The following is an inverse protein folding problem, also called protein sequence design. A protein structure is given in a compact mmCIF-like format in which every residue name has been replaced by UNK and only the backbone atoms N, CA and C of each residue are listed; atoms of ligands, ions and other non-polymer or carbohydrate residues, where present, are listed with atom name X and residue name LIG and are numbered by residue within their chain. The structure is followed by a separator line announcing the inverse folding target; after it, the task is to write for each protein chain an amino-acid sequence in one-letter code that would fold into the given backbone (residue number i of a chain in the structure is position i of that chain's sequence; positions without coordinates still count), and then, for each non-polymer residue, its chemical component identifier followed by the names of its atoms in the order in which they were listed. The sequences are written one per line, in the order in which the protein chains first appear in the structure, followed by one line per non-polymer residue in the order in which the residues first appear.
data_IF_427736432391
#
_entry.id   IF_427736432391
#
_cell.length_a   1.000
_cell.length_b   1.000
_cell.length_c   1.000
_cell.angle_alpha   90.00
_cell.angle_beta   90.00
_cell.angle_gamma   90.00
#
_symmetry.space_group_name_H-M   'P 1'
#
loop_
_entity.id
_entity.type
_entity.pdbx_description
1 polymer ?
#
# COMPACT_ATOMS: atom_id res chain seq x y z
N UNK A 1 1.97 -41.37 22.65
CA UNK A 1 3.23 -40.35 22.80
C UNK A 1 2.92 -39.47 21.61
N UNK A 2 4.24 -38.19 21.97
CA UNK A 2 4.60 -37.52 20.96
C UNK A 2 6.58 -37.79 21.03
N UNK A 3 6.40 -38.15 19.43
CA UNK A 3 8.12 -38.45 19.06
C UNK A 3 8.65 -37.29 19.55
N UNK A 4 10.29 -37.18 20.21
CA UNK A 4 10.99 -35.57 20.16
C UNK A 4 12.12 -35.89 19.20
N UNK A 5 12.46 -36.93 18.80
CA UNK A 5 13.53 -37.02 17.92
C UNK A 5 13.28 -38.52 17.39
N UNK A 6 12.89 -38.58 15.85
CA UNK A 6 12.95 -39.57 15.33
C UNK A 6 13.92 -40.57 14.97
N UNK A 7 14.08 -41.66 14.18
CA UNK A 7 15.16 -42.60 14.34
C UNK A 7 15.97 -42.15 13.04
N UNK A 8 15.23 -41.37 12.33
CA UNK A 8 15.92 -40.52 11.18
C UNK A 8 16.65 -39.46 11.46
N UNK A 9 16.09 -38.88 12.69
CA UNK A 9 16.79 -37.23 12.86
C UNK A 9 17.89 -37.65 13.93
N UNK A 10 17.71 -38.85 14.68
CA UNK A 10 18.78 -39.67 15.95
C UNK A 10 20.09 -39.99 14.35
N UNK A 11 20.03 -40.52 14.09
CA UNK A 11 21.03 -40.85 12.88
C UNK A 11 21.84 -40.22 12.38
N UNK A 12 20.72 -38.87 11.44
CA UNK A 12 21.71 -37.40 11.55
C UNK A 12 22.51 -36.84 11.83
N UNK A 13 21.68 -36.85 13.40
CA UNK A 13 22.86 -36.21 14.47
C UNK A 13 23.48 -36.82 15.11
N UNK A 14 23.77 -38.35 14.62
CA UNK A 14 24.69 -38.86 15.64
C UNK A 14 25.90 -39.49 14.62
N UNK A 15 25.75 -39.46 13.25
CA UNK A 15 26.87 -39.67 12.42
C UNK A 15 27.55 -38.16 12.10
N UNK A 16 26.75 -36.99 12.57
CA UNK A 16 27.77 -35.84 12.38
C UNK A 16 28.42 -36.05 13.24
N UNK A 17 29.62 -34.45 13.44
CA UNK A 17 30.53 -34.02 14.14
C UNK A 17 29.92 -33.22 15.19
N UNK A 18 28.58 -32.31 14.22
CA UNK A 18 28.08 -31.46 15.17
C UNK A 18 27.91 -31.53 16.94
N UNK A 19 26.92 -32.41 16.81
CA UNK A 19 26.90 -33.03 18.18
C UNK A 19 27.90 -33.40 19.11
N UNK A 20 28.78 -34.21 18.23
CA UNK A 20 30.22 -35.09 19.55
C UNK A 20 30.96 -33.81 19.86
N UNK A 21 31.07 -32.72 19.14
CA UNK A 21 32.04 -31.60 18.85
C UNK A 21 31.55 -30.98 19.60
N UNK A 22 30.34 -30.31 20.08
CA UNK A 22 29.76 -29.29 20.62
C UNK A 22 29.18 -29.96 21.89
N UNK A 23 30.28 -29.46 23.24
CA UNK A 23 30.47 -29.57 24.45
C UNK A 23 28.65 -29.33 24.69
N UNK A 24 28.38 -28.10 24.81
CA UNK A 24 27.01 -27.94 24.95
C UNK A 24 26.07 -29.03 25.14
N UNK A 25 26.19 -29.67 23.75
CA UNK A 25 25.10 -30.85 23.51
C UNK A 25 25.32 -32.22 24.19
N UNK A 26 26.39 -31.97 24.76
CA UNK A 26 26.88 -33.81 25.33
C UNK A 26 25.61 -34.24 26.23
N UNK A 27 25.08 -34.11 26.85
CA UNK A 27 23.66 -34.46 27.71
C UNK A 27 22.47 -35.23 26.34
N UNK A 28 22.32 -34.39 24.85
CA UNK A 28 21.84 -34.77 24.06
C UNK A 28 22.39 -36.05 23.43
N UNK A 29 23.68 -35.63 23.36
CA UNK A 29 24.66 -37.13 23.01
C UNK A 29 24.46 -38.19 23.71
N UNK A 30 24.65 -38.13 24.25
CA UNK A 30 24.48 -39.09 25.73
C UNK A 30 23.09 -39.89 25.74
N UNK A 31 21.83 -39.08 25.69
CA UNK A 31 20.60 -39.67 25.47
C UNK A 31 20.54 -40.27 24.48
N UNK A 32 20.81 -39.78 22.97
CA UNK A 32 20.85 -39.96 21.80
C UNK A 32 22.07 -41.39 21.60
N UNK A 33 22.51 -41.92 22.00
CA UNK A 33 23.27 -42.60 22.00
C UNK A 33 22.69 -44.12 22.90
N UNK A 34 22.38 -44.40 23.80
CA UNK A 34 21.28 -45.10 24.65
C UNK A 34 19.68 -45.53 23.98
N UNK A 35 19.45 -44.97 23.00
CA UNK A 35 18.28 -44.94 22.35
C UNK A 35 17.88 -44.92 21.00
N UNK A 36 17.15 -45.79 20.08
CA UNK A 36 17.04 -45.65 18.59
C UNK A 36 15.91 -44.93 18.29
N UNK A 37 15.75 -43.99 19.60
CA UNK A 37 14.25 -42.49 18.71
C UNK A 37 14.13 -42.08 20.23
N UNK A 38 14.05 -40.88 20.19
CA UNK A 38 13.62 -40.45 21.68
C UNK A 38 11.89 -40.05 21.91
N UNK A 39 11.36 -40.03 22.61
CA UNK A 39 9.95 -39.96 23.41
C UNK A 39 10.33 -38.90 24.37
N UNK A 40 8.74 -38.17 24.67
CA UNK A 40 8.20 -37.26 25.82
C UNK A 40 8.90 -38.29 27.30
N UNK A 41 8.68 -39.20 27.27
CA UNK A 41 8.83 -40.30 28.34
C UNK A 41 10.39 -40.58 28.68
N UNK A 42 11.15 -40.10 27.83
CA UNK A 42 12.35 -40.47 28.01
C UNK A 42 13.49 -39.63 28.25
N UNK A 43 12.47 -38.21 28.52
CA UNK A 43 13.28 -37.49 29.51
C UNK A 43 12.90 -36.89 30.61
N UNK A 44 13.46 -37.28 31.37
CA UNK A 44 12.32 -36.91 32.87
C UNK A 44 12.63 -35.45 32.97
N UNK A 45 13.31 -34.64 32.56
CA UNK A 45 13.81 -32.93 32.60
C UNK A 45 12.77 -32.55 31.71
N UNK A 46 11.59 -31.22 32.32
CA UNK A 46 10.85 -31.06 31.66
C UNK A 46 11.63 -29.50 31.16
N UNK A 47 12.11 -28.83 30.83
CA UNK A 47 13.16 -28.15 30.60
C UNK A 47 13.92 -28.15 29.67
N UNK A 48 14.68 -29.48 29.33
CA UNK A 48 14.88 -30.63 28.52
C UNK A 48 14.72 -30.78 27.58
N UNK A 49 13.32 -31.00 27.83
CA UNK A 49 12.03 -31.70 26.97
C UNK A 49 11.91 -30.89 26.01
N UNK A 50 11.03 -29.56 26.58
CA UNK A 50 11.11 -28.13 25.83
C UNK A 50 12.06 -27.60 25.09
N UNK A 51 13.22 -28.01 25.26
CA UNK A 51 14.34 -27.60 24.57
C UNK A 51 14.64 -28.97 23.12
N UNK A 52 14.78 -29.72 23.51
CA UNK A 52 14.34 -30.76 21.90
C UNK A 52 12.85 -30.14 21.42
N UNK A 53 12.10 -30.60 21.83
CA UNK A 53 10.87 -30.21 20.52
C UNK A 53 11.40 -28.68 20.05
N UNK A 54 11.93 -27.68 20.75
CA UNK A 54 11.97 -26.73 20.23
C UNK A 54 13.23 -26.57 18.78
N UNK A 55 14.14 -27.31 19.57
CA UNK A 55 15.46 -27.21 18.52
C UNK A 55 16.00 -28.37 18.07
N UNK A 56 15.44 -29.19 18.09
CA UNK A 56 15.84 -30.66 17.05
C UNK A 56 15.57 -30.52 15.86
N UNK A 57 14.99 -29.73 15.06
CA UNK A 57 15.31 -29.35 13.38
C UNK A 57 16.33 -28.77 13.04
N UNK A 58 16.50 -27.73 14.06
CA UNK A 58 17.65 -26.55 13.87
C UNK A 58 19.10 -27.89 13.73
N UNK A 59 18.83 -28.44 14.77
CA UNK A 59 20.38 -29.54 14.95
C UNK A 59 20.49 -30.43 13.73
N UNK A 60 19.14 -31.30 13.26
CA UNK A 60 19.42 -31.92 12.47
C UNK A 60 19.91 -31.45 11.08
N UNK A 61 19.25 -29.93 11.22
CA UNK A 61 19.71 -29.19 9.61
C UNK A 61 21.39 -28.81 9.57
N UNK A 62 21.89 -28.85 10.74
CA UNK A 62 23.42 -27.93 11.32
C UNK A 62 24.07 -29.31 10.87
N UNK A 63 23.56 -30.68 11.04
CA UNK A 63 24.12 -31.65 11.14
C UNK A 63 24.20 -32.44 9.54
N UNK A 64 23.16 -31.99 8.61
CA UNK A 64 23.39 -32.07 7.45
C UNK A 64 24.21 -31.08 6.80
N UNK A 65 23.85 -30.22 7.26
CA UNK A 65 25.24 -28.86 6.74
C UNK A 65 26.68 -29.61 6.82
N UNK A 66 27.44 -30.28 7.25
CA UNK A 66 28.51 -31.11 7.36
C UNK A 66 28.84 -31.90 6.66
N UNK A 67 27.67 -32.06 5.63
CA UNK A 67 27.92 -33.02 4.44
C UNK A 67 27.80 -32.49 3.23
N UNK A 68 28.70 -32.86 2.18
CA UNK A 68 29.15 -32.50 0.99
C UNK A 68 28.92 -33.92 -0.03
N UNK A 69 28.32 -33.98 -1.12
CA UNK A 69 28.29 -34.77 -2.27
C UNK A 69 29.55 -34.56 -2.55
N UNK A 70 30.26 -35.94 -2.84
CA UNK A 70 31.92 -36.14 -2.97
C UNK A 70 31.60 -36.07 -4.80
N UNK A 71 31.84 -35.20 -5.35
CA UNK A 71 31.53 -34.60 -6.97
C UNK A 71 32.91 -35.82 -7.60
N UNK A 72 33.84 -35.92 -7.07
CA UNK A 72 35.10 -36.93 -7.64
C UNK A 72 34.60 -38.19 -8.01
N UNK A 73 33.40 -38.85 -6.53
CA UNK A 73 32.81 -40.01 -7.43
C UNK A 73 31.04 -39.71 -8.24
N UNK A 74 31.41 -40.56 -9.20
CA UNK A 74 29.70 -40.32 -9.46
C UNK A 74 28.75 -41.54 -8.96
N UNK A 75 27.20 -41.28 -8.63
CA UNK A 75 26.52 -42.24 -8.29
C UNK A 75 27.08 -43.69 -8.34
N UNK A 76 27.10 -44.44 -7.00
CA UNK A 76 27.49 -45.89 -7.90
C UNK A 76 25.95 -46.93 -8.02
N UNK A 77 25.67 -47.16 -9.18
CA UNK A 77 24.79 -47.96 -9.57
C UNK A 77 24.87 -49.54 -8.75
N UNK A 78 23.92 -49.88 -7.91
CA UNK A 78 24.19 -51.23 -7.47
C UNK A 78 23.43 -52.25 -8.36
N UNK A 79 24.82 -53.14 -8.20
CA UNK A 79 24.41 -54.59 -9.42
C UNK A 79 23.47 -55.82 -8.33
N UNK A 80 22.97 -56.82 -8.91
CA UNK A 80 22.27 -57.78 -8.76
C UNK A 80 22.62 -58.42 -7.36
N UNK A 81 24.06 -58.59 -7.57
CA UNK A 81 24.88 -59.61 -6.49
C UNK A 81 24.67 -58.61 -5.29
N UNK A 82 25.30 -57.28 -5.01
CA UNK A 82 25.45 -56.22 -4.17
C UNK A 82 23.63 -55.87 -3.59
N UNK A 83 22.95 -56.08 -4.33
CA UNK A 83 21.47 -56.38 -3.80
C UNK A 83 21.36 -57.37 -2.84
N UNK A 84 21.68 -58.52 -3.13
CA UNK A 84 21.43 -60.00 -2.61
C UNK A 84 21.93 -59.81 -1.33
N UNK A 85 23.36 -59.62 -1.37
CA UNK A 85 23.93 -59.32 -0.11
C UNK A 85 23.65 -58.12 0.82
N UNK A 86 22.89 -57.51 0.33
CA UNK A 86 22.40 -55.69 1.03
C UNK A 86 23.75 -55.01 1.47
N UNK A 87 24.84 -54.98 0.22
CA UNK A 87 26.04 -54.24 0.77
C UNK A 87 25.46 -52.75 0.92
N UNK A 88 24.81 -52.21 0.37
CA UNK A 88 24.81 -50.78 0.74
C UNK A 88 23.84 -50.71 2.13
N UNK A 89 23.91 -49.87 3.13
CA UNK A 89 22.64 -49.33 3.93
C UNK A 89 22.88 -47.35 3.80
N UNK A 90 21.56 -47.18 3.67
CA UNK A 90 21.77 -45.55 4.01
C UNK A 90 21.96 -45.22 5.35
N UNK A 91 23.40 -44.38 5.65
CA UNK A 91 23.61 -43.72 7.29
C UNK A 91 22.36 -43.13 8.05
N UNK A 92 21.49 -42.79 6.83
CA UNK A 92 20.37 -41.82 7.98
C UNK A 92 19.15 -42.72 7.99
N UNK A 93 18.59 -43.43 7.32
CA UNK A 93 16.97 -44.07 7.58
C UNK A 93 17.64 -45.75 7.52
N UNK A 94 18.84 -45.81 7.79
CA UNK A 94 19.21 -47.30 7.58
C UNK A 94 18.29 -48.77 6.43
N UNK A 95 17.95 -47.57 5.59
CA UNK A 95 17.25 -48.90 4.77
C UNK A 95 18.11 -49.26 3.63
N UNK A 96 17.93 -50.34 3.14
CA UNK A 96 18.93 -51.15 2.35
C UNK A 96 18.73 -50.13 0.94
N UNK A 97 19.93 -50.53 0.25
CA UNK A 97 19.95 -49.12 -0.97
C UNK A 97 19.77 -50.49 -2.19
N UNK A 98 19.08 -50.24 -3.24
CA UNK A 98 18.76 -51.06 -4.09
C UNK A 98 18.90 -50.56 -5.56
N UNK A 99 19.19 -49.48 -5.56
CA UNK A 99 19.05 -48.66 -6.88
C UNK A 99 20.25 -47.85 -6.90
N UNK A 100 20.30 -46.49 -6.14
CA UNK A 100 21.98 -45.94 -6.40
C UNK A 100 22.07 -45.67 -5.34
N UNK A 101 23.09 -45.07 -4.75
CA UNK A 101 24.35 -45.14 -4.01
C UNK A 101 25.40 -43.54 -4.12
N UNK A 102 24.98 -42.96 -3.42
CA UNK A 102 25.58 -41.19 -2.90
C UNK A 102 26.37 -41.00 -1.78
N UNK A 103 27.93 -41.04 -2.11
CA UNK A 103 28.80 -41.09 -1.48
C UNK A 103 28.56 -39.42 -1.12
N UNK A 104 28.32 -39.37 0.66
CA UNK A 104 28.83 -37.67 0.87
C UNK A 104 30.03 -38.12 2.00
N UNK A 105 30.62 -36.26 2.05
CA UNK A 105 31.92 -36.93 2.54
C UNK A 105 32.12 -35.41 3.55
N UNK A 106 32.76 -35.27 4.63
CA UNK A 106 32.77 -34.37 5.67
C UNK A 106 34.10 -33.75 5.86
N UNK A 107 35.00 -32.79 5.32
CA UNK A 107 35.29 -31.99 4.93
C UNK A 107 36.59 -31.85 6.22
N UNK A 108 35.45 -31.94 7.52
CA UNK A 108 36.10 -31.49 9.08
C UNK A 108 36.69 -32.73 9.46
N UNK A 109 36.02 -34.03 9.61
CA UNK A 109 37.11 -35.08 10.20
C UNK A 109 37.49 -36.11 8.99
N UNK A 110 37.13 -35.94 7.63
CA UNK A 110 37.47 -36.79 6.70
C UNK A 110 36.77 -38.11 6.24
N UNK A 111 35.65 -38.08 7.23
CA UNK A 111 34.30 -39.12 7.15
C UNK A 111 33.82 -39.38 5.98
N UNK A 112 33.56 -40.55 5.09
CA UNK A 112 32.61 -40.83 4.13
C UNK A 112 31.33 -41.44 4.97
N UNK A 113 30.08 -41.45 4.39
CA UNK A 113 28.89 -41.38 4.65
C UNK A 113 28.36 -41.91 3.22
N UNK A 114 27.02 -43.06 3.17
CA UNK A 114 26.66 -43.42 2.04
C UNK A 114 25.05 -43.12 1.81
N UNK A 115 24.61 -42.84 1.15
CA UNK A 115 23.24 -42.26 1.40
C UNK A 115 22.29 -42.71 0.03
N UNK A 116 20.85 -42.82 0.51
CA UNK A 116 20.21 -43.47 -0.63
C UNK A 116 19.89 -42.05 -1.12
N UNK A 117 19.35 -41.67 -2.54
CA UNK A 117 19.12 -40.48 -3.35
C UNK A 117 18.05 -39.48 -2.60
N UNK A 118 17.04 -40.64 -2.25
CA UNK A 118 16.43 -39.28 -1.52
C UNK A 118 16.88 -38.88 -0.32
N UNK A 119 17.81 -39.25 0.65
CA UNK A 119 17.98 -38.82 1.95
C UNK A 119 19.73 -37.96 1.19
N UNK A 120 20.20 -38.17 0.31
CA UNK A 120 21.11 -36.83 -0.24
C UNK A 120 20.12 -35.68 -0.64
N UNK A 121 18.87 -35.68 -1.47
CA UNK A 121 18.20 -34.53 -1.56
C UNK A 121 18.47 -33.73 -0.12
N UNK A 122 18.01 -34.23 1.27
CA UNK A 122 17.52 -33.38 2.53
C UNK A 122 19.25 -32.97 2.16
N UNK A 123 20.36 -33.55 2.04
CA UNK A 123 21.55 -32.14 1.94
C UNK A 123 21.51 -30.95 1.56
N UNK A 124 21.06 -31.22 0.34
CA UNK A 124 20.93 -29.84 -0.89
C UNK A 124 20.16 -28.91 -0.53
N UNK A 125 18.92 -28.90 0.41
CA UNK A 125 17.95 -28.32 0.59
C UNK A 125 17.99 -27.12 1.56
N UNK A 126 18.49 -25.97 1.63
CA UNK A 126 18.46 -24.58 2.55
C UNK A 126 17.49 -23.97 2.96
N UNK A 127 16.30 -24.37 2.90
CA UNK A 127 14.86 -23.24 2.83
C UNK A 127 14.50 -23.02 4.28
N UNK A 128 15.01 -23.39 5.30
CA UNK A 128 14.66 -23.26 6.98
C UNK A 128 15.42 -22.58 8.02
N UNK A 129 16.08 -21.91 7.65
CA UNK A 129 16.85 -20.95 8.96
C UNK A 129 16.54 -19.55 9.23
N UNK A 130 16.42 -19.64 10.83
CA UNK A 130 16.26 -18.13 11.29
C UNK A 130 18.33 -18.13 11.92
N UNK A 131 18.75 -18.85 12.11
CA UNK A 131 19.68 -19.34 12.60
C UNK A 131 21.40 -19.62 11.62
N UNK A 132 21.06 -19.63 10.23
CA UNK A 132 22.07 -19.32 9.19
C UNK A 132 22.04 -18.02 8.54
N UNK A 133 21.74 -17.23 9.05
CA UNK A 133 21.88 -15.79 9.02
C UNK A 133 23.20 -15.45 10.38
N UNK A 134 22.87 -15.68 10.76
CA UNK A 134 24.25 -15.35 11.99
C UNK A 134 24.98 -16.61 12.56
N UNK A 135 24.75 -18.00 12.77
CA UNK A 135 25.75 -19.00 12.84
C UNK A 135 26.15 -19.86 11.83
N UNK A 136 27.38 -19.68 11.36
CA UNK A 136 27.77 -20.08 9.70
C UNK A 136 28.10 -21.81 9.86
N UNK A 137 28.15 -22.23 11.33
CA UNK A 137 28.94 -23.77 11.00
C UNK A 137 28.25 -24.18 12.77
N UNK A 138 28.61 -25.73 13.17
CA UNK A 138 28.03 -26.41 14.03
C UNK A 138 29.06 -25.72 15.10
N UNK A 139 30.07 -25.19 15.20
CA UNK A 139 30.65 -24.43 16.58
C UNK A 139 29.79 -23.50 17.04
N UNK A 140 29.92 -22.44 15.23
CA UNK A 140 28.91 -21.24 15.84
C UNK A 140 27.40 -21.77 16.50
N UNK A 141 26.74 -22.21 16.10
CA UNK A 141 25.51 -23.09 16.75
C UNK A 141 25.59 -23.26 18.05
N UNK A 142 26.29 -23.86 18.24
CA UNK A 142 26.75 -24.44 19.93
C UNK A 142 26.76 -23.30 21.01
N UNK A 143 27.47 -22.28 20.17
CA UNK A 143 28.29 -21.04 21.16
C UNK A 143 26.73 -20.20 20.77
N UNK A 144 25.58 -19.94 19.80
CA UNK A 144 24.34 -19.64 20.19
C UNK A 144 23.66 -19.82 20.98
N UNK A 145 22.97 -21.60 20.84
CA UNK A 145 22.58 -22.09 22.21
C UNK A 145 23.01 -21.33 23.52
N UNK A 146 24.25 -21.74 23.70
CA UNK A 146 25.34 -20.95 25.23
C UNK A 146 24.77 -19.69 25.51
N UNK A 147 24.55 -18.75 24.33
CA UNK A 147 23.98 -17.02 24.29
C UNK A 147 22.67 -17.12 24.85
N UNK A 148 21.64 -18.07 24.17
CA UNK A 148 20.34 -17.70 24.44
C UNK A 148 19.98 -18.40 25.90
N UNK A 149 20.65 -19.56 26.29
CA UNK A 149 20.59 -19.82 27.70
C UNK A 149 21.24 -18.62 28.91
N UNK A 150 22.04 -18.04 28.39
CA UNK A 150 22.51 -17.15 29.10
C UNK A 150 21.43 -15.65 29.04
N UNK A 151 20.58 -15.68 27.88
CA UNK A 151 20.27 -14.24 27.27
C UNK A 151 18.76 -15.01 26.82
N UNK A 152 17.90 -15.39 27.76
CA UNK A 152 16.51 -15.61 27.79
C UNK A 152 16.23 -14.93 26.58
N UNK A 153 15.74 -13.84 26.22
CA UNK A 153 15.48 -12.87 24.91
C UNK A 153 15.53 -13.05 24.00
N UNK A 154 17.36 -13.47 23.76
CA UNK A 154 17.88 -13.11 22.62
C UNK A 154 17.14 -13.34 21.33
N UNK A 155 16.87 -15.20 21.76
CA UNK A 155 16.05 -15.59 20.27
C UNK A 155 14.93 -14.37 19.95
N UNK A 156 13.81 -14.00 21.06
CA UNK A 156 12.97 -13.16 20.16
C UNK A 156 13.74 -11.77 19.48
N UNK A 157 14.69 -11.13 20.55
CA UNK A 157 15.29 -10.28 19.18
C UNK A 157 15.58 -10.76 18.18
N UNK A 158 16.63 -11.45 18.01
CA UNK A 158 16.80 -11.98 16.60
C UNK A 158 15.48 -12.30 15.25
N UNK A 159 14.46 -13.11 15.76
CA UNK A 159 13.63 -13.22 15.72
C UNK A 159 12.54 -12.22 15.11
N UNK A 160 12.75 -10.98 15.70
CA UNK A 160 12.18 -9.60 15.32
C UNK A 160 12.98 -8.87 14.17
N UNK A 161 14.22 -8.72 15.30
CA UNK A 161 15.42 -8.01 14.07
C UNK A 161 14.88 -8.45 12.65
N UNK A 162 15.29 -10.02 12.50
CA UNK A 162 15.30 -10.41 11.28
C UNK A 162 13.48 -10.51 9.86
N UNK A 163 12.59 -10.27 10.77
CA UNK A 163 11.22 -10.00 10.08
C UNK A 163 11.36 -8.62 9.73
N UNK A 164 11.82 -7.68 10.25
CA UNK A 164 11.99 -6.09 10.20
C UNK A 164 10.41 -5.78 10.39
N UNK A 165 10.08 -4.09 10.30
CA UNK A 165 9.01 -3.98 10.24
C UNK A 165 7.93 -4.29 9.25
N UNK A 166 8.33 -5.94 8.62
CA UNK A 166 7.33 -6.14 7.65
C UNK A 166 6.01 -6.37 8.19
N UNK A 167 6.41 -7.25 9.28
CA UNK A 167 4.65 -7.47 9.71
C UNK A 167 3.72 -6.08 10.06
N UNK A 168 4.02 -5.06 9.61
CA UNK A 168 3.21 -3.52 10.56
C UNK A 168 2.58 -3.49 9.23
N UNK A 169 1.68 -2.76 10.04
CA UNK A 169 0.21 -2.38 8.97
C UNK A 169 0.25 -0.79 8.60
N UNK A 170 0.94 -0.07 9.79
CA UNK A 170 1.65 1.34 8.69
C UNK A 170 2.31 1.66 9.25
N UNK A 171 2.80 2.82 7.97
CA UNK A 171 3.97 3.36 7.69
C UNK A 171 4.62 4.19 8.92
N UNK A 172 5.54 4.02 9.82
CA UNK A 172 6.48 4.10 10.69
C UNK A 172 7.41 5.19 10.37
N UNK A 173 7.61 6.34 11.35
CA UNK A 173 8.49 7.26 10.99
C UNK A 173 10.01 6.59 10.75
N UNK A 174 10.89 7.91 9.94
CA UNK A 174 11.92 7.15 9.52
C UNK A 174 13.06 7.13 10.88
N UNK A 175 13.12 8.25 11.79
CA UNK A 175 13.81 8.07 12.80
C UNK A 175 13.56 6.82 13.43
N UNK A 176 12.04 6.28 13.54
CA UNK A 176 11.89 4.98 14.36
C UNK A 176 12.23 3.50 13.48
N UNK A 177 12.86 4.14 12.57
CA UNK A 177 13.08 2.64 11.38
C UNK A 177 14.61 2.89 11.33
N UNK A 178 15.17 3.72 11.56
CA UNK A 178 16.25 3.98 11.42
C UNK A 178 16.95 3.46 13.12
N UNK A 179 16.22 3.90 14.20
CA UNK A 179 16.69 3.45 15.07
C UNK A 179 15.96 1.89 15.32
N UNK A 180 15.40 1.26 15.00
CA UNK A 180 15.10 -0.11 14.57
C UNK A 180 16.76 -0.93 14.45
N UNK A 181 16.75 -0.47 12.90
CA UNK A 181 17.61 -1.32 11.94
C UNK A 181 18.94 -0.89 12.59
N UNK A 182 19.77 0.73 13.27
CA UNK A 182 20.81 0.36 14.02
C UNK A 182 20.86 -0.42 14.82
N UNK A 183 19.93 -0.36 16.07
CA UNK A 183 19.69 -0.97 17.26
C UNK A 183 19.89 -2.76 16.95
N UNK A 184 19.11 -3.34 15.83
CA UNK A 184 19.64 -4.37 15.83
C UNK A 184 20.58 -4.82 15.25
N UNK A 185 21.24 -4.64 13.98
CA UNK A 185 22.31 -4.34 13.84
C UNK A 185 23.68 -4.85 14.71
N UNK A 186 23.92 -3.50 15.65
CA UNK A 186 23.95 -3.31 16.64
C UNK A 186 24.55 -4.45 17.43
N UNK A 187 23.37 -5.22 17.88
CA UNK A 187 23.04 -6.08 18.63
C UNK A 187 23.54 -7.71 17.82
N UNK A 188 23.06 -7.50 16.93
CA UNK A 188 23.61 -8.76 15.35
C UNK A 188 25.17 -9.17 15.32
N UNK A 189 25.94 -7.89 15.20
CA UNK A 189 26.86 -7.45 15.24
C UNK A 189 27.84 -8.17 16.16
N UNK A 190 27.57 -7.40 17.67
CA UNK A 190 27.79 -8.19 18.74
C UNK A 190 27.84 -9.65 18.97
N UNK A 191 26.61 -10.26 18.80
CA UNK A 191 26.23 -11.64 18.29
C UNK A 191 27.55 -12.53 17.57
N UNK A 192 27.70 -11.97 16.47
CA UNK A 192 28.52 -12.70 15.30
C UNK A 192 29.83 -12.65 15.81
N UNK A 193 29.97 -11.81 16.49
CA UNK A 193 31.77 -11.51 17.02
C UNK A 193 31.54 -12.65 18.30
N UNK A 194 31.03 -12.87 19.32
CA UNK A 194 30.38 -14.01 20.30
C UNK A 194 30.79 -14.86 19.47
N UNK A 195 29.87 -15.30 18.43
CA UNK A 195 30.12 -16.62 17.95
C UNK A 195 31.35 -16.88 17.26
N UNK A 196 31.93 -15.89 16.40
CA UNK A 196 33.34 -15.81 16.16
C UNK A 196 34.47 -16.42 16.75
N UNK A 197 34.16 -15.87 18.17
CA UNK A 197 35.44 -15.57 19.00
C UNK A 197 35.24 -17.14 20.38
N UNK A 198 34.20 -17.03 20.66
CA UNK A 198 34.07 -17.63 21.59
C UNK A 198 33.99 -17.05 22.92
N UNK A 199 34.33 -16.27 23.43
CA UNK A 199 34.44 -15.20 24.55
C UNK A 199 33.68 -13.66 24.32
N UNK A 200 33.32 -13.45 25.34
CA UNK A 200 32.98 -11.99 25.32
C UNK A 200 33.70 -10.89 25.51
N UNK A 201 33.97 -10.82 24.38
CA UNK A 201 35.80 -9.19 24.58
C UNK A 201 34.59 -8.39 23.52
N UNK A 202 35.34 -6.94 23.81
CA UNK A 202 34.76 -5.81 23.20
C UNK A 202 33.61 -5.65 22.89
N UNK A 203 32.39 -5.57 21.76
CA UNK A 203 31.31 -5.68 21.39
C UNK A 203 30.87 -6.25 22.31
N UNK A 204 31.25 -8.03 22.21
CA UNK A 204 30.33 -8.68 22.59
C UNK A 204 29.75 -8.78 24.54
N UNK A 205 30.68 -8.19 25.13
CA UNK A 205 30.38 -7.81 26.40
C UNK A 205 29.09 -7.00 26.55
N UNK A 206 28.61 -6.07 25.36
CA UNK A 206 27.93 -5.58 25.71
C UNK A 206 26.73 -6.32 25.25
N UNK A 207 26.09 -6.84 24.58
CA UNK A 207 25.19 -8.36 24.37
C UNK A 207 23.82 -7.74 25.04
N UNK A 208 24.05 -7.92 26.73
CA UNK A 208 22.60 -7.44 27.36
C UNK A 208 22.52 -6.72 27.39
N UNK A 209 23.39 -5.35 27.53
CA UNK A 209 23.07 -3.93 26.58
C UNK A 209 22.01 -3.34 25.60
N UNK A 210 22.90 -4.28 24.74
CA UNK A 210 21.92 -4.24 23.14
C UNK A 210 20.91 -4.80 23.09
N UNK A 211 20.57 -6.20 23.49
CA UNK A 211 19.04 -6.61 24.11
C UNK A 211 18.33 -5.75 24.56
N UNK A 212 18.69 -5.41 26.12
CA UNK A 212 17.49 -4.42 26.47
C UNK A 212 16.94 -2.75 25.75
N UNK A 213 18.31 -1.95 24.78
CA UNK A 213 18.01 -1.27 23.72
C UNK A 213 17.21 -1.63 22.85
N UNK A 214 17.22 -2.58 22.33
CA UNK A 214 16.60 -2.98 20.88
C UNK A 214 15.08 -3.50 21.41
N UNK A 215 14.90 -3.91 22.56
CA UNK A 215 13.30 -4.05 23.14
C UNK A 215 12.70 -3.17 23.49
N UNK A 216 13.35 -2.06 23.72
CA UNK A 216 12.90 -0.72 23.92
C UNK A 216 12.82 -0.37 22.68
N UNK A 217 13.31 -0.38 21.62
CA UNK A 217 12.82 0.20 20.11
C UNK A 217 11.52 -0.68 19.81
N UNK A 218 11.50 -2.11 19.93
CA UNK A 218 10.64 -3.30 19.54
C UNK A 218 9.56 -2.69 20.46
N UNK A 219 9.29 -2.43 21.35
CA UNK A 219 8.16 -1.52 22.10
C UNK A 219 7.44 -0.46 22.16
N UNK A 220 8.48 0.40 21.20
CA UNK A 220 8.04 2.09 20.59
C UNK A 220 7.47 1.51 19.38
N UNK A 221 7.72 0.33 18.86
CA UNK A 221 7.21 0.18 17.33
C UNK A 221 5.74 -0.42 17.43
N UNK A 222 6.04 -1.49 18.85
CA UNK A 222 4.24 -1.91 19.06
C UNK A 222 3.60 -0.92 19.23
N UNK A 223 4.21 0.25 20.16
CA UNK A 223 3.36 1.52 21.06
C UNK A 223 2.92 1.65 19.41
N UNK A 224 3.74 2.47 18.66
CA UNK A 224 3.54 2.65 17.34
C UNK A 224 2.19 2.31 17.06
N UNK A 225 2.03 1.01 16.89
CA UNK A 225 1.13 0.48 15.71
C UNK A 225 -0.32 0.51 16.47
N UNK A 226 -0.44 -0.09 18.01
CA UNK A 226 -1.52 0.21 19.00
C UNK A 226 -1.82 1.84 18.63
N UNK A 227 -1.08 2.42 18.85
CA UNK A 227 -1.87 4.10 18.56
C UNK A 227 -2.39 4.30 17.17
N UNK A 228 -1.78 4.08 16.20
CA UNK A 228 -2.23 4.09 14.72
C UNK A 228 -3.46 3.08 14.77
N UNK A 229 -3.66 2.03 15.14
CA UNK A 229 -5.05 0.93 15.41
C UNK A 229 -6.21 1.84 15.91
N UNK A 230 -5.70 2.60 16.94
CA UNK A 230 -6.94 3.52 17.14
C UNK A 230 -7.46 4.32 16.51
N UNK A 231 -6.75 5.13 15.93
CA UNK A 231 -6.74 6.43 15.10
C UNK A 231 -6.12 6.00 13.58
N UNK A 232 -6.49 5.08 12.83
CA UNK A 232 -6.22 4.53 11.46
C UNK A 232 -6.46 5.43 10.43
N UNK A 233 -7.15 6.23 10.44
CA UNK A 233 -7.07 7.18 9.44
C UNK A 233 -5.90 8.51 9.50
N UNK A 234 -5.18 8.98 10.34
CA UNK A 234 -4.53 9.79 10.65
C UNK A 234 -3.14 9.02 10.34
N UNK A 235 -2.75 7.88 9.94
CA UNK A 235 -1.54 7.40 9.50
C UNK A 235 -1.83 6.44 8.07
N UNK A 236 -0.75 6.60 7.89
CA UNK A 236 -0.73 5.94 6.16
C UNK A 236 -0.91 4.22 6.06
N UNK A 237 -1.93 3.67 5.74
CA UNK A 237 -1.57 1.93 5.99
C UNK A 237 -1.51 1.50 4.51
N UNK A 238 -0.45 0.51 4.68
CA UNK A 238 0.05 -0.12 3.87
C UNK A 238 -0.90 -1.01 2.65
N UNK A 239 -2.15 -1.32 3.00
CA UNK A 239 -2.81 -1.32 2.26
C UNK A 239 -3.47 0.09 1.50
N UNK A 240 -3.58 1.47 1.71
CA UNK A 240 -3.30 2.64 1.20
C UNK A 240 -2.44 2.57 0.11
N UNK A 241 -1.05 2.64 0.76
CA UNK A 241 -0.02 2.25 -0.17
C UNK A 241 0.10 1.35 -1.64
N UNK A 242 -0.62 0.29 -1.50
CA UNK A 242 -0.79 -0.73 -2.49
C UNK A 242 -1.71 -0.41 -3.25
N UNK A 243 -2.92 -0.24 -3.09
CA UNK A 243 -4.04 0.97 -3.61
C UNK A 243 -3.41 1.82 -4.62
N UNK A 244 -3.17 2.70 -3.70
CA UNK A 244 -2.51 3.90 -4.81
C UNK A 244 -1.44 3.59 -5.18
N UNK A 245 -0.61 3.16 -4.67
CA UNK A 245 0.92 2.55 -6.04
C UNK A 245 0.25 1.97 -7.72
N UNK A 246 -1.14 1.14 -7.59
CA UNK A 246 -1.86 0.99 -8.82
C UNK A 246 -2.48 2.00 -9.20
N UNK A 247 -2.96 3.62 -8.80
CA UNK A 247 -3.16 4.44 -9.49
C UNK A 247 -1.99 5.68 -9.89
N UNK A 248 -1.02 5.92 -8.97
CA UNK A 248 -0.13 6.63 -8.66
C UNK A 248 1.32 6.16 -8.21
N UNK A 249 1.72 5.69 -9.15
CA UNK A 249 3.04 5.08 -8.95
C UNK A 249 4.29 5.57 -8.14
N UNK A 250 4.28 6.69 -9.31
CA UNK A 250 5.50 8.01 -9.02
C UNK A 250 5.14 8.72 -7.88
N UNK A 251 4.11 9.01 -7.21
CA UNK A 251 3.60 9.44 -6.71
C UNK A 251 3.65 9.26 -4.98
N UNK A 252 3.31 7.62 -4.73
CA UNK A 252 3.39 7.00 -3.65
C UNK A 252 4.72 7.07 -3.10
N UNK A 253 5.94 6.82 -3.81
CA UNK A 253 7.14 7.05 -3.61
C UNK A 253 7.49 8.77 -2.40
N UNK A 254 6.65 9.50 -2.93
CA UNK A 254 6.94 10.54 -2.28
C UNK A 254 6.07 10.90 -1.16
N UNK A 255 5.08 10.59 -1.29
CA UNK A 255 3.86 10.20 -0.65
C UNK A 255 4.35 9.89 0.77
N UNK A 256 5.14 8.26 0.71
CA UNK A 256 5.37 7.95 2.11
C UNK A 256 6.71 8.45 2.47
N UNK A 257 7.54 9.11 2.06
CA UNK A 257 8.83 9.93 2.50
C UNK A 257 8.29 10.86 3.07
N UNK A 258 7.20 11.65 2.87
CA UNK A 258 6.69 12.88 3.59
C UNK A 258 5.90 11.96 4.87
N UNK A 259 5.40 11.19 4.78
CA UNK A 259 5.00 10.59 6.06
C UNK A 259 5.70 9.82 6.83
N UNK A 260 7.18 9.38 6.63
CA UNK A 260 7.95 8.87 6.98
C UNK A 260 8.68 10.28 8.10
N UNK A 261 8.78 11.25 7.44
CA UNK A 261 9.67 12.13 7.31
C UNK A 261 8.62 13.31 9.15
N UNK A 262 7.10 12.85 8.83
CA UNK A 262 5.99 13.62 9.79
C UNK A 262 5.54 12.46 11.00
N UNK A 263 6.51 11.53 11.30
CA UNK A 263 5.79 11.16 12.41
C UNK A 263 5.26 9.68 11.72
N UNK A 264 4.75 9.56 10.99
CA UNK A 264 4.22 8.02 10.17
C UNK A 264 2.95 8.62 9.90
N UNK A 265 2.73 9.92 10.42
CA UNK A 265 1.05 10.62 10.41
C UNK A 265 0.55 11.41 8.48
N UNK A 266 -0.41 10.92 8.35
CA UNK A 266 -1.04 11.87 7.24
C UNK A 266 -0.80 13.53 7.48
N UNK A 267 -0.40 14.27 6.85
CA UNK A 267 -0.47 15.96 6.71
C UNK A 267 -1.91 16.23 5.84
N UNK A 268 -2.30 17.49 5.93
CA UNK A 268 -3.13 17.87 4.77
C UNK A 268 -2.46 18.14 3.44
N UNK A 269 -1.13 18.41 3.32
CA UNK A 269 -0.90 18.20 2.21
C UNK A 269 -0.44 16.88 1.29
N UNK A 270 -0.21 15.76 2.20
CA UNK A 270 -0.06 14.09 2.10
C UNK A 270 -1.54 14.03 1.55
N UNK A 271 -2.65 13.77 2.27
CA UNK A 271 -3.76 13.56 2.25
C UNK A 271 -4.17 13.81 1.11
N UNK A 272 -4.18 15.56 0.43
CA UNK A 272 -4.47 15.88 -0.80
C UNK A 272 -4.23 15.56 -1.71
N UNK A 273 -3.13 14.33 -1.62
CA UNK A 273 -2.55 13.54 -3.02
C UNK A 273 -3.37 12.21 -3.20
N UNK A 274 -3.32 12.08 -2.23
CA UNK A 274 -3.72 10.80 -2.37
C UNK A 274 -5.45 10.50 -3.21
N UNK A 275 -5.55 9.52 -4.37
CA UNK A 275 -6.84 9.29 -4.59
C UNK A 275 -7.04 7.85 -4.55
N UNK A 276 -6.82 7.46 -3.69
CA UNK A 276 -7.69 6.25 -3.68
C UNK A 276 -9.01 6.35 -3.07
N UNK A 277 -10.05 5.31 -3.37
CA UNK A 277 -10.97 5.65 -3.19
C UNK A 277 -11.68 5.25 -1.70
N UNK A 278 -11.44 4.55 -0.99
CA UNK A 278 -11.28 4.06 0.61
C UNK A 278 -10.99 4.98 1.32
N UNK A 279 -9.87 5.79 0.80
CA UNK A 279 -9.20 6.90 1.82
C UNK A 279 -10.38 8.05 2.01
N UNK A 280 -10.39 8.44 0.51
CA UNK A 280 -11.12 9.34 0.09
C UNK A 280 -12.74 9.63 0.78
N UNK A 281 -13.11 8.12 0.44
CA UNK A 281 -14.84 7.83 1.49
C UNK A 281 -14.76 7.98 3.19
N UNK A 282 -13.48 7.68 3.70
CA UNK A 282 -13.53 7.92 4.75
C UNK A 282 -13.00 8.99 5.33
N UNK A 283 -12.22 10.29 4.24
CA UNK A 283 -12.09 11.56 5.30
C UNK A 283 -13.63 12.45 4.27
N UNK A 284 -14.73 11.87 3.56
CA UNK A 284 -15.72 12.59 2.81
C UNK A 284 -16.76 12.26 4.24
N UNK A 285 -16.74 10.91 4.85
CA UNK A 285 -17.71 10.51 6.17
C UNK A 285 -17.29 11.95 7.36
N UNK A 286 -15.92 11.59 7.35
CA UNK A 286 -15.65 12.85 8.18
C UNK A 286 -15.89 14.36 8.27
N UNK A 287 -15.71 15.06 7.01
CA UNK A 287 -16.25 15.76 6.70
C UNK A 287 -18.23 16.17 6.42
N UNK A 288 -18.58 15.15 6.02
CA UNK A 288 -20.35 15.36 6.31
C UNK A 288 -20.50 15.23 7.96
N UNK A 289 -19.80 14.45 8.69
CA UNK A 289 -19.82 14.88 10.09
C UNK A 289 -19.51 16.57 10.77
N UNK A 290 -18.57 17.02 10.00
CA UNK A 290 -18.51 18.45 10.44
C UNK A 290 -19.61 19.33 10.12
N UNK A 291 -20.00 19.74 11.63
CA UNK A 291 -20.89 21.03 11.20
C UNK A 291 -20.88 21.67 10.27
N UNK A 292 -19.74 22.33 9.78
CA UNK A 292 -19.63 23.37 8.90
C UNK A 292 -20.09 22.91 7.25
N UNK A 293 -19.58 21.53 7.03
CA UNK A 293 -20.19 21.07 6.31
C UNK A 293 -21.85 20.32 6.32
N UNK A 294 -22.05 20.46 7.45
CA UNK A 294 -23.59 19.07 7.51
C UNK A 294 -24.53 19.72 6.20
N UNK A 295 -24.78 20.86 5.68
CA UNK A 295 -25.61 21.08 4.33
C UNK A 295 -25.41 20.72 3.15
N UNK A 296 -24.14 19.72 3.21
CA UNK A 296 -23.58 19.61 1.89
C UNK A 296 -22.77 18.12 2.14
N UNK A 297 -24.14 17.05 1.49
CA UNK A 297 -23.56 15.64 1.37
C UNK A 297 -22.52 15.36 0.80
N UNK A 298 -21.35 14.85 1.12
CA UNK A 298 -19.97 14.96 0.65
C UNK A 298 -19.84 13.26 0.65
N UNK A 299 -19.77 12.67 -0.72
CA UNK A 299 -19.44 11.46 -0.81
C UNK A 299 -17.69 11.62 -2.22
N UNK A 300 -16.80 10.33 -1.98
CA UNK A 300 -16.18 9.79 -2.66
C UNK A 300 -16.42 9.48 -4.36
N UNK A 301 -15.95 9.87 -5.04
CA UNK A 301 -15.53 9.08 -7.12
C UNK A 301 -14.30 8.54 -6.61
N UNK A 302 -14.73 7.85 -7.53
CA UNK A 302 -13.55 6.64 -8.45
C UNK A 302 -12.48 7.19 -8.73
N UNK A 303 -12.88 8.72 -9.52
CA UNK A 303 -12.02 9.78 -10.31
C UNK A 303 -10.91 10.51 -8.95
N UNK A 304 -10.98 10.39 -7.81
CA UNK A 304 -9.85 11.18 -7.32
C UNK A 304 -10.54 12.36 -6.74
N UNK A 305 -12.22 12.46 -7.26
CA UNK A 305 -12.84 13.39 -6.88
C UNK A 305 -13.62 13.57 -5.42
N UNK A 306 -14.75 14.59 -5.20
CA UNK A 306 -15.98 14.36 -4.33
C UNK A 306 -16.57 15.27 -5.10
N UNK A 307 -18.30 14.42 -4.69
CA UNK A 307 -19.29 14.75 -5.04
C UNK A 307 -19.76 15.11 -3.69
N UNK A 308 -20.19 16.40 -3.68
CA UNK A 308 -21.13 17.45 -3.32
C UNK A 308 -22.18 17.67 -4.04
N UNK A 309 -23.33 17.31 -2.86
CA UNK A 309 -24.45 16.91 -3.29
C UNK A 309 -24.84 18.10 -2.22
N UNK A 310 -26.31 19.29 -2.94
CA UNK A 310 -26.44 20.60 -1.82
C UNK A 310 -28.17 19.96 -2.29
N UNK A 311 -28.94 20.30 -1.23
CA UNK A 311 -30.68 20.78 -1.33
C UNK A 311 -30.79 21.78 -0.93
N UNK A 312 -31.60 22.89 -2.09
CA UNK A 312 -31.90 23.61 -1.54
C UNK A 312 -33.92 24.27 -2.34
N UNK A 313 -34.52 24.43 -1.09
CA UNK A 313 -36.05 24.47 -1.43
C UNK A 313 -36.84 23.18 -2.33
N UNK A 314 -36.70 22.09 -1.91
CA UNK A 314 -36.79 20.70 -2.57
C UNK A 314 -35.96 20.61 -4.14
N UNK A 315 -35.21 21.01 -4.11
CA UNK A 315 -34.15 20.58 -5.65
C UNK A 315 -33.00 20.40 -4.79
N UNK A 316 -32.38 19.12 -5.60
CA UNK A 316 -30.96 18.63 -5.88
C UNK A 316 -29.98 19.27 -6.57
N UNK A 317 -28.75 19.85 -6.25
CA UNK A 317 -27.67 20.15 -7.32
C UNK A 317 -26.13 19.06 -6.83
N UNK A 318 -25.95 18.97 -7.86
CA UNK A 318 -24.83 17.87 -7.92
C UNK A 318 -23.46 18.33 -8.41
N UNK A 319 -22.43 18.48 -7.70
CA UNK A 319 -21.10 19.17 -8.20
C UNK A 319 -20.24 18.07 -7.91
N UNK A 320 -18.95 17.81 -8.78
CA UNK A 320 -17.82 17.81 -8.23
C UNK A 320 -16.42 18.12 -8.07
N UNK A 321 -15.62 17.68 -7.01
CA UNK A 321 -14.28 18.76 -7.03
C UNK A 321 -13.21 17.65 -6.50
N UNK A 322 -12.29 18.05 -7.34
CA UNK A 322 -11.13 17.88 -7.17
C UNK A 322 -10.83 17.39 -5.35
N UNK A 323 -9.98 15.74 -5.15
CA UNK A 323 -9.83 15.70 -3.81
C UNK A 323 -8.74 16.56 -3.20
N UNK A 324 -7.65 16.76 -3.85
CA UNK A 324 -6.47 18.50 -4.02
C UNK A 324 -7.31 18.94 -3.40
N UNK A 325 -8.20 19.52 -3.89
CA UNK A 325 -8.56 21.26 -3.44
C UNK A 325 -9.68 20.95 -2.31
N UNK A 326 -10.67 20.26 -2.16
CA UNK A 326 -11.44 20.08 -1.06
C UNK A 326 -10.72 19.94 0.17
N UNK A 327 -9.97 18.98 0.30
CA UNK A 327 -8.93 18.09 1.60
C UNK A 327 -8.12 20.03 1.78
N UNK A 328 -7.31 20.56 0.80
CA UNK A 328 -6.36 21.90 1.19
C UNK A 328 -7.26 22.98 1.86
N UNK A 329 -8.32 22.74 1.75
CA UNK A 329 -9.34 24.27 1.93
C UNK A 329 -9.89 23.58 3.41
N UNK A 330 -10.54 22.21 3.59
CA UNK A 330 -10.99 22.25 5.10
C UNK A 330 -9.74 21.41 5.95
N UNK A 331 -8.84 21.26 5.36
CA UNK A 331 -7.77 20.38 6.56
C UNK A 331 -7.93 18.88 6.46
N UNK A 332 -6.91 18.12 6.55
CA UNK A 332 -6.51 16.88 7.15
C UNK A 332 -5.24 16.55 8.28
N UNK A 333 -5.82 16.04 9.10
CA UNK A 333 -7.18 16.08 10.03
C UNK A 333 -8.37 17.21 9.76
N UNK A 334 -9.48 17.08 9.88
CA UNK A 334 -10.24 18.41 10.19
C UNK A 334 -9.60 19.13 11.28
N UNK A 335 -9.43 20.80 10.51
CA UNK A 335 -9.00 21.60 11.48
C UNK A 335 -9.58 21.99 11.94
N UNK A 336 -10.03 21.88 13.14
CA UNK A 336 -11.11 22.84 13.90
C UNK A 336 -10.51 24.22 14.41
N UNK A 337 -10.68 25.22 13.11
CA UNK A 337 -10.45 26.57 13.48
C UNK A 337 -11.08 27.25 12.28
N UNK A 338 -11.66 28.88 12.58
CA UNK A 338 -11.89 28.96 11.48
C UNK A 338 -11.61 29.04 10.41
N UNK A 339 -13.25 29.12 9.36
CA UNK A 339 -13.72 30.20 9.03
C UNK A 339 -15.35 30.23 8.03
N UNK A 340 -15.83 30.90 8.36
CA UNK A 340 -17.34 30.40 8.22
C UNK A 340 -18.02 30.55 6.90
N UNK A 341 -17.09 29.98 5.91
CA UNK A 341 -17.86 29.94 4.92
C UNK A 341 -16.62 28.75 3.61
N UNK A 342 -17.20 28.05 4.29
CA UNK A 342 -16.53 26.66 3.16
C UNK A 342 -16.90 26.78 1.66
N UNK A 343 -18.30 27.11 1.87
CA UNK A 343 -19.31 27.42 0.50
C UNK A 343 -18.78 28.05 -0.74
N UNK A 344 -18.29 29.41 0.21
CA UNK A 344 -17.88 30.36 -0.91
C UNK A 344 -16.31 29.74 -1.17
N UNK A 345 -15.39 29.21 -0.75
CA UNK A 345 -14.03 28.47 -0.63
C UNK A 345 -13.84 27.75 -1.76
N UNK A 346 -14.79 27.05 -1.55
CA UNK A 346 -15.02 25.64 -2.46
C UNK A 346 -15.88 26.13 -4.29
N UNK A 347 -16.59 26.88 -4.15
CA UNK A 347 -17.41 27.34 -5.26
C UNK A 347 -16.65 27.22 -6.67
N UNK A 348 -15.58 27.90 -6.57
CA UNK A 348 -14.51 28.30 -7.72
C UNK A 348 -13.91 26.89 -8.59
N UNK A 349 -14.04 25.91 -7.62
CA UNK A 349 -13.27 24.47 -7.83
C UNK A 349 -14.61 23.79 -7.93
N UNK A 350 -16.22 23.66 -8.39
CA UNK A 350 -17.43 23.28 -7.97
C UNK A 350 -18.04 23.16 -9.39
N UNK A 351 -17.81 22.02 -9.99
CA UNK A 351 -17.95 21.11 -11.47
C UNK A 351 -19.05 21.02 -11.17
N UNK A 352 -20.83 21.84 -11.69
CA UNK A 352 -21.69 21.09 -11.71
C UNK A 352 -21.90 19.84 -12.56
N UNK A 353 -22.57 18.94 -12.16
CA UNK A 353 -23.32 17.69 -13.07
C UNK A 353 -23.82 18.64 -14.64
N UNK A 354 -24.22 17.62 -15.16
CA UNK A 354 -24.44 17.95 -16.70
C UNK A 354 -26.41 17.91 -16.27
N UNK A 355 -27.22 17.26 -15.00
CA UNK A 355 -28.26 17.47 -15.03
C UNK A 355 -28.26 18.91 -14.03
N UNK A 356 -27.52 19.42 -13.11
CA UNK A 356 -27.44 20.18 -12.40
C UNK A 356 -27.17 21.82 -13.35
N UNK A 357 -26.26 21.79 -14.69
CA UNK A 357 -26.03 22.61 -15.70
C UNK A 357 -27.15 22.98 -16.48
N UNK A 358 -27.99 21.78 -16.68
CA UNK A 358 -29.10 22.02 -17.16
C UNK A 358 -30.19 22.57 -16.35
N UNK A 359 -30.48 22.29 -15.66
CA UNK A 359 -31.09 22.97 -14.71
C UNK A 359 -30.87 24.41 -14.55
N UNK A 360 -29.85 24.53 -14.58
CA UNK A 360 -28.99 26.09 -14.36
C UNK A 360 -29.46 27.19 -15.59
N UNK A 361 -29.14 26.32 -16.30
CA UNK A 361 -29.58 27.05 -17.65
C UNK A 361 -31.11 27.33 -17.66
N UNK A 362 -32.12 25.91 -17.56
CA UNK A 362 -33.04 26.32 -17.83
C UNK A 362 -33.89 27.20 -16.72
N UNK A 363 -33.52 27.59 -15.19
CA UNK A 363 -33.69 28.86 -14.04
C UNK A 363 -33.08 29.69 -14.62
N UNK A 364 -32.08 29.66 -15.08
CA UNK A 364 -31.43 31.29 -16.07
C UNK A 364 -32.76 32.22 -17.17
N UNK A 365 -33.11 31.03 -17.73
CA UNK A 365 -34.44 31.55 -19.09
C UNK A 365 -35.61 31.63 -18.25
N UNK A 366 -36.19 30.87 -17.32
CA UNK A 366 -37.25 30.83 -16.89
C UNK A 366 -37.93 31.71 -16.06
N UNK A 367 -36.49 32.21 -15.06
CA UNK A 367 -36.73 33.08 -14.07
C UNK A 367 -35.74 34.26 -13.78
N UNK A 368 -34.71 34.21 -13.83
CA UNK A 368 -33.97 35.61 -14.52
C UNK A 368 -34.01 35.96 -15.88
N UNK A 369 -34.06 35.56 -16.84
CA UNK A 369 -34.68 36.42 -18.10
C UNK A 369 -35.83 37.52 -18.11
N UNK A 370 -36.94 36.67 -17.46
CA UNK A 370 -37.97 37.53 -17.51
C UNK A 370 -38.24 38.73 -16.71
N UNK A 371 -37.70 38.27 -15.77
CA UNK A 371 -37.47 39.33 -14.40
C UNK A 371 -36.89 40.84 -14.79
N UNK A 372 -36.04 40.61 -16.12
CA UNK A 372 -34.75 41.88 -16.63
C UNK A 372 -36.04 41.70 -17.58
N UNK A 373 -36.98 41.34 -18.19
CA UNK A 373 -37.69 42.22 -19.46
C UNK A 373 -36.66 41.55 -20.88
N UNK A 374 -36.17 40.25 -20.83
CA UNK A 374 -35.27 40.21 -21.71
C UNK A 374 -36.27 38.88 -22.53
N UNK A 375 -36.50 39.21 -23.97
CA UNK A 375 -37.08 38.71 -24.53
C UNK A 375 -36.47 37.40 -25.41
N UNK A 376 -37.32 36.43 -25.51
CA UNK A 376 -36.40 34.95 -26.29
C UNK A 376 -36.07 35.32 -28.40
N UNK A 377 -35.24 35.57 -28.74
CA UNK A 377 -34.69 35.61 -29.74
C UNK A 377 -34.29 34.14 -30.84
N UNK A 378 -34.95 33.80 -31.26
CA UNK A 378 -35.58 32.40 -32.16
C UNK A 378 -34.77 33.02 -33.59
N UNK A 379 -33.51 32.09 -33.52
CA UNK A 379 -32.70 32.36 -34.77
C UNK A 379 -33.07 31.11 -35.56
N UNK A 380 -33.65 31.68 -36.70
CA UNK A 380 -34.19 30.77 -37.80
C UNK A 380 -33.59 30.95 -39.44
N UNK A 381 -33.13 29.87 -40.22
CA UNK A 381 -32.92 30.00 -41.48
C UNK A 381 -33.41 31.06 -42.39
N UNK A 382 -34.55 31.46 -41.91
CA UNK A 382 -35.93 32.34 -43.04
C UNK A 382 -35.20 33.57 -42.52
N UNK A 383 -34.94 33.83 -41.16
CA UNK A 383 -34.76 35.34 -41.00
C UNK A 383 -32.97 35.84 -41.28
N UNK A 384 -32.35 34.49 -41.25
CA UNK A 384 -30.93 34.95 -41.77
C UNK A 384 -30.66 35.07 -43.32
N UNK A 385 -31.62 34.05 -44.22
CA UNK A 385 -31.40 34.31 -45.70
C UNK A 385 -32.44 34.30 -46.41
N UNK A 386 -33.73 34.87 -45.75
CA UNK A 386 -35.18 35.47 -46.23
C UNK A 386 -35.60 34.68 -47.58
N UNK A 387 -35.61 35.13 -48.73
CA UNK A 387 -35.68 34.24 -49.62
C UNK A 387 -34.63 33.26 -50.35
N UNK A 388 -33.40 32.65 -49.80
CA UNK A 388 -32.49 32.13 -50.30
C UNK A 388 -32.08 31.14 -49.25
N UNK A 389 -33.12 30.17 -48.66
CA UNK A 389 -32.98 29.30 -47.90
C UNK A 389 -33.29 28.13 -48.33
N UNK A 390 -32.45 26.97 -47.89
CA UNK A 390 -32.41 25.28 -48.27
C UNK A 390 -31.99 24.66 -47.34
N UNK A 391 -32.10 23.35 -47.55
CA UNK A 391 -32.14 22.41 -46.28
C UNK A 391 -30.08 22.66 -45.93
N UNK A 392 -29.70 22.53 -46.92
CA UNK A 392 -28.23 22.61 -46.32
C UNK A 392 -27.65 23.94 -45.54
N UNK A 393 -28.27 24.92 -45.49
CA UNK A 393 -28.03 26.05 -44.97
C UNK A 393 -28.81 26.04 -43.27
N UNK A 394 -30.00 25.52 -43.69
CA UNK A 394 -31.16 25.24 -42.26
C UNK A 394 -30.17 24.24 -41.67
N UNK A 395 -29.45 22.81 -42.07
CA UNK A 395 -28.48 22.17 -41.18
C UNK A 395 -27.59 22.55 -40.74
N UNK A 396 -26.67 23.40 -41.13
CA UNK A 396 -25.50 24.08 -40.72
C UNK A 396 -26.07 24.86 -39.96
N UNK A 397 -26.82 25.99 -39.91
CA UNK A 397 -27.32 26.86 -38.80
C UNK A 397 -27.83 26.18 -37.39
N UNK A 398 -28.71 24.69 -37.85
CA UNK A 398 -28.89 24.57 -36.42
C UNK A 398 -27.68 23.80 -35.98
N UNK A 399 -26.75 23.37 -36.61
CA UNK A 399 -26.01 23.11 -36.16
C UNK A 399 -24.37 23.79 -35.35
N UNK A 400 -24.57 24.68 -36.15
CA UNK A 400 -23.37 26.06 -35.38
C UNK A 400 -24.15 27.05 -34.62
N UNK A 401 -25.77 26.96 -34.53
CA UNK A 401 -25.98 27.87 -34.00
C UNK A 401 -27.32 27.50 -33.06
N UNK A 402 -27.71 26.18 -33.27
CA UNK A 402 -28.98 25.59 -32.80
C UNK A 402 -29.04 25.72 -31.25
N UNK A 403 -27.98 25.63 -30.79
CA UNK A 403 -27.56 25.29 -28.82
C UNK A 403 -27.76 26.94 -28.35
N UNK A 404 -27.40 27.97 -29.24
CA UNK A 404 -27.10 29.23 -28.53
C UNK A 404 -28.24 30.18 -28.26
N UNK A 405 -27.61 30.68 -27.25
CA UNK A 405 -28.96 31.63 -26.36
C UNK A 405 -28.96 33.01 -26.98
N UNK A 406 -29.77 33.45 -27.35
CA UNK A 406 -29.95 34.94 -28.12
C UNK A 406 -31.26 35.25 -27.24
N UNK A 407 -31.43 36.73 -26.84
CA UNK A 407 -32.52 37.23 -26.39
C UNK A 407 -32.39 38.99 -26.43
N UNK A 408 -33.21 39.24 -26.75
CA UNK A 408 -33.55 41.15 -27.11
C UNK A 408 -33.21 41.57 -25.53
N UNK A 409 -32.47 42.52 -25.75
CA UNK A 409 -32.14 43.37 -24.45
C UNK A 409 -33.90 44.23 -24.39
N UNK A 410 -33.81 44.79 -22.99
CA UNK A 410 -35.27 45.11 -22.69
C UNK A 410 -35.03 47.03 -23.47
N UNK A 411 -33.91 47.54 -23.46
CA UNK A 411 -34.04 49.03 -23.58
C UNK A 411 -33.64 49.79 -24.90
N UNK A 412 -33.04 49.24 -25.45
CA UNK A 412 -32.59 48.94 -27.10
C UNK A 412 -32.58 47.89 -28.16
N UNK A 413 -33.14 46.95 -27.52
CA UNK A 413 -33.63 45.84 -28.71
C UNK A 413 -32.58 45.09 -29.00
N UNK A 414 -31.28 45.64 -28.73
CA UNK A 414 -30.56 44.78 -29.47
C UNK A 414 -30.52 43.40 -28.68
N UNK A 415 -29.72 42.64 -29.73
CA UNK A 415 -29.59 41.18 -29.25
C UNK A 415 -28.30 40.39 -28.77
N UNK A 416 -28.39 39.55 -27.65
CA UNK A 416 -27.32 39.46 -26.75
C UNK A 416 -27.20 37.85 -27.04
N UNK A 417 -26.16 37.29 -27.05
CA UNK A 417 -25.43 35.56 -27.23
C UNK A 417 -24.88 35.18 -25.66
N UNK A 418 -25.95 34.64 -24.78
CA UNK A 418 -25.45 34.46 -23.66
C UNK A 418 -24.35 33.26 -23.77
N UNK A 419 -23.06 32.95 -23.03
CA UNK A 419 -22.29 32.03 -23.12
C UNK A 419 -23.11 31.16 -22.49
N UNK A 420 -23.04 29.87 -22.38
CA UNK A 420 -23.95 28.64 -21.41
C UNK A 420 -23.01 28.34 -20.48
N UNK A 421 -21.42 28.31 -20.44
CA UNK A 421 -20.82 27.91 -19.76
C UNK A 421 -20.66 29.04 -18.44
N UNK A 422 -20.55 30.03 -19.12
CA UNK A 422 -20.49 31.57 -18.34
C UNK A 422 -22.04 31.85 -17.40
N UNK A 423 -23.10 31.63 -17.52
CA UNK A 423 -24.37 31.44 -17.30
C UNK A 423 -24.47 30.37 -16.01
N UNK A 424 -23.66 28.89 -16.63
CA UNK A 424 -23.73 28.41 -15.48
C UNK A 424 -22.67 28.47 -14.52
N UNK A 425 -21.89 29.12 -14.56
CA UNK A 425 -20.93 29.60 -13.79
C UNK A 425 -21.47 30.76 -12.47
N UNK A 426 -22.35 31.24 -13.30
CA UNK A 426 -23.07 32.56 -13.14
C UNK A 426 -24.29 32.01 -12.02
N UNK A 427 -25.00 31.05 -12.09
CA UNK A 427 -25.99 30.70 -11.85
C UNK A 427 -25.69 29.55 -10.56
N UNK A 428 -24.32 29.09 -10.73
CA UNK A 428 -23.48 28.10 -9.94
C UNK A 428 -23.54 29.33 -8.53
N UNK A 429 -22.80 30.51 -8.67
CA UNK A 429 -22.37 31.61 -7.60
C UNK A 429 -23.72 32.22 -6.78
N UNK A 430 -24.92 32.57 -7.94
CA UNK A 430 -25.75 32.62 -7.77
C UNK A 430 -26.84 32.15 -6.44
N UNK A 431 -26.72 30.50 -6.91
CA UNK A 431 -27.31 29.65 -5.99
C UNK A 431 -26.50 29.23 -4.82
N UNK A 432 -25.51 29.31 -4.74
CA UNK A 432 -24.36 29.03 -3.60
C UNK A 432 -24.31 29.96 -2.42
N UNK A 433 -24.27 31.17 -2.99
CA UNK A 433 -24.10 32.82 -2.33
C UNK A 433 -25.69 33.03 -1.93
N UNK A 434 -27.27 32.36 -2.37
CA UNK A 434 -28.05 33.31 -1.77
C UNK A 434 -28.24 34.74 -2.10
N UNK A 435 -27.82 34.72 -3.44
CA UNK A 435 -27.82 36.58 -3.52
C UNK A 435 -29.15 36.60 -4.14
N UNK A 436 -29.68 37.65 -3.30
CA UNK A 436 -31.05 37.96 -3.46
C UNK A 436 -31.92 38.47 -4.95
N UNK A 437 -31.34 38.75 -5.65
CA UNK A 437 -31.31 39.90 -7.22
C UNK A 437 -30.18 39.69 -7.97
N UNK A 438 -30.01 38.88 -9.18
CA UNK A 438 -29.25 39.32 -9.94
C UNK A 438 -29.70 40.75 -11.19
N UNK A 439 -28.25 41.96 -10.95
CA UNK A 439 -28.76 42.71 -11.57
C UNK A 439 -28.05 42.60 -13.39
N UNK A 440 -28.41 43.66 -14.08
CA UNK A 440 -28.20 44.10 -14.81
C UNK A 440 -26.93 44.21 -15.39
N UNK A 441 -25.60 44.52 -14.45
CA UNK A 441 -24.53 44.46 -14.72
C UNK A 441 -23.43 42.82 -14.70
N UNK A 442 -24.74 41.73 -13.97
CA UNK A 442 -23.83 40.41 -13.80
C UNK A 442 -24.39 40.20 -15.46
N UNK A 443 -25.71 40.33 -15.65
CA UNK A 443 -25.59 39.71 -17.16
C UNK A 443 -24.84 40.11 -18.02
N UNK A 444 -24.48 41.35 -17.63
CA UNK A 444 -23.06 41.65 -19.20
C UNK A 444 -21.89 40.63 -18.79
N UNK A 445 -22.01 40.33 -18.31
CA UNK A 445 -20.54 40.01 -17.83
C UNK A 445 -20.40 37.94 -18.50
N UNK A 446 -21.71 37.73 -18.89
CA UNK A 446 -21.86 36.37 -19.16
C UNK A 446 -22.64 36.35 -20.64
N UNK A 447 -22.59 37.71 -20.97
CA UNK A 447 -22.78 38.12 -22.68
C UNK A 447 -21.53 37.97 -22.94
N UNK A 448 -21.95 36.48 -24.72
CA UNK A 448 -20.53 36.31 -25.15
C UNK A 448 -20.66 37.46 -26.37
N UNK A 449 -21.81 37.55 -27.07
CA UNK A 449 -21.43 38.71 -27.97
C UNK A 449 -22.64 39.50 -27.98
N UNK A 450 -22.70 40.71 -28.45
CA UNK A 450 -23.88 41.49 -28.81
C UNK A 450 -23.93 41.99 -29.85
N UNK A 451 -25.44 42.18 -30.46
CA UNK A 451 -25.46 42.61 -32.07
C UNK A 451 -26.48 44.37 -31.69
N UNK A 452 -26.12 45.11 -32.43
CA UNK A 452 -26.68 46.32 -32.86
C UNK A 452 -28.28 46.23 -33.07
N UNK A 453 -29.10 45.02 -33.87
CA UNK A 453 -29.92 44.67 -34.39
C UNK A 453 -30.30 43.26 -35.10
N UNK A 454 -31.21 42.54 -35.21
CA UNK A 454 -31.32 41.73 -36.01
C UNK A 454 -30.95 41.11 -37.53
N UNK A 455 -30.28 42.66 -38.04
CA UNK A 455 -29.94 42.75 -39.89
C UNK A 455 -28.28 42.08 -39.19
N UNK A 456 -27.44 43.10 -38.32
CA UNK A 456 -26.30 42.66 -37.70
C UNK A 456 -26.00 41.57 -37.48
N UNK A 457 -26.50 40.62 -36.51
CA UNK A 457 -26.83 39.09 -36.25
C UNK A 457 -27.03 38.00 -37.33
N UNK A 458 -27.85 38.57 -38.61
CA UNK A 458 -27.73 38.02 -39.57
C UNK A 458 -26.71 37.57 -40.75
N UNK A 459 -25.86 39.59 -40.64
CA UNK A 459 -25.10 39.31 -41.32
C UNK A 459 -23.91 38.96 -41.08
N UNK A 460 -23.72 38.72 -39.65
CA UNK A 460 -22.42 37.76 -39.05
C UNK A 460 -22.54 36.60 -39.20
N UNK A 461 -23.80 35.89 -39.26
CA UNK A 461 -23.84 34.30 -39.32
C UNK A 461 -23.62 34.30 -41.03
N UNK A 462 -24.28 34.99 -41.75
CA UNK A 462 -23.73 34.65 -42.99
C UNK A 462 -22.70 34.34 -43.72
N UNK A 463 -21.27 35.64 -42.68
CA UNK A 463 -20.54 35.94 -43.30
C UNK A 463 -19.17 34.65 -42.86
N UNK A 464 -19.75 34.01 -41.23
CA UNK A 464 -19.81 32.64 -40.88
C UNK A 464 -19.66 31.56 -42.20
N UNK A 465 -20.73 31.18 -42.26
CA UNK A 465 -21.10 30.17 -43.26
C UNK A 465 -20.53 30.62 -44.28
N UNK A 466 -20.31 31.79 -44.70
CA UNK A 466 -19.65 31.97 -46.64
C UNK A 466 -18.23 31.55 -46.18
N UNK A 467 -17.55 31.86 -45.18
CA UNK A 467 -15.83 31.54 -44.87
C UNK A 467 -15.60 30.54 -44.76
N UNK A 468 -16.44 29.33 -44.14
CA UNK A 468 -16.12 27.88 -44.07
C UNK A 468 -16.57 27.20 -45.18
N UNK A 469 -17.26 28.15 -46.49
CA UNK A 469 -17.45 27.37 -47.80
C UNK A 469 -16.37 27.53 -48.81
N UNK A 470 -15.23 28.75 -48.14
CA UNK A 470 -14.17 29.18 -49.23
C UNK A 470 -13.32 28.03 -48.68
N UNK A 471 -13.25 26.74 -47.59
CA UNK A 471 -12.70 26.15 -47.01
C UNK A 471 -12.59 24.68 -47.42
#
# INVERSE_FOLDING_TARGET
MKCLISEMDRNILMNSNFLKATPELGEIYKLLTNSKHLEDSDVDNQALRMKIKRQVSEWVHASLGEWKVENTKSPHLVSEAEKREAKFRCAFCNSKLTRTVMFLYNESNNREIILGSDCAKKVDSPEFMISEHIAKNSVQLGRLEHLETIYTQLEDCIKRGQARNKGLEFITSKRLDDAFDKNFETLERAVKRYLKTGFFIGTAKKIPTYIVKFKHIVDRVDQFEKNAKLEPQLYLSKYTVMDENRINPDGIITIISEVKENGGKISTEVASQLFNFNFLETVGIKYQRNTLLSKYRVSATNDGEFSIVLSLKNMIYDFNVGSKYLIKQIGYPIISGETADIGTKIREHLIPSNETSQRFLIDFERNILPRNNYREYIVTSQKVWKNSVNKYKTDWLQENYGNRLFYKTPDDGKIVEFNRNNVVQMMLNYKMDMVCDLNSSELIKVTDSAFKNEDELSQNIRTSFDSEQMF
#
